data_IF_663616237941
#
_entry.id   IF_663616237941
#
_cell.length_a   1.000
_cell.length_b   1.000
_cell.length_c   1.000
_cell.angle_alpha   90.00
_cell.angle_beta   90.00
_cell.angle_gamma   90.00
#
_symmetry.space_group_name_H-M   'P 1'
#
loop_
_entity.id
_entity.type
_entity.pdbx_description
1 polymer ?
#
# COMPACT_ATOMS: atom_id res chain seq x y z
N UNK A 1 1.20 -12.99 -35.11
CA UNK A 1 2.43 -12.95 -34.22
C UNK A 1 2.76 -11.48 -33.66
N UNK A 2 1.86 -11.20 -32.91
CA UNK A 2 2.41 -9.68 -32.58
C UNK A 2 2.97 -9.66 -31.35
N UNK A 3 4.26 -9.02 -31.33
CA UNK A 3 5.48 -8.41 -30.31
C UNK A 3 5.19 -7.00 -30.67
N UNK A 4 4.64 -6.97 -28.93
CA UNK A 4 4.33 -5.75 -28.38
C UNK A 4 5.53 -5.41 -27.50
N UNK A 5 6.36 -4.25 -28.28
CA UNK A 5 7.64 -3.68 -27.88
C UNK A 5 7.10 -2.09 -26.75
N UNK A 6 7.18 -2.69 -25.54
CA UNK A 6 7.13 -1.70 -24.67
C UNK A 6 8.39 -0.83 -24.28
N UNK A 7 8.20 0.24 -25.09
CA UNK A 7 9.51 1.35 -24.81
C UNK A 7 8.94 2.13 -23.32
N UNK A 8 9.55 2.34 -22.46
CA UNK A 8 9.89 3.03 -21.36
C UNK A 8 9.48 4.58 -21.91
N UNK A 9 8.41 5.32 -21.48
CA UNK A 9 8.05 6.60 -21.21
C UNK A 9 8.26 6.86 -20.34
N UNK A 10 9.45 7.94 -19.91
CA UNK A 10 9.46 8.42 -18.97
C UNK A 10 8.88 8.45 -16.99
N UNK A 11 9.01 9.28 -16.39
CA UNK A 11 8.18 8.70 -15.09
C UNK A 11 6.44 9.38 -15.57
N UNK A 12 5.76 8.67 -15.05
CA UNK A 12 3.93 8.78 -15.56
C UNK A 12 3.67 9.96 -14.89
N UNK A 13 3.45 11.43 -15.67
CA UNK A 13 2.69 12.34 -15.41
C UNK A 13 1.75 12.46 -14.05
N UNK A 14 1.12 11.12 -14.30
CA UNK A 14 0.60 10.98 -12.70
C UNK A 14 0.80 10.31 -11.67
N UNK A 15 2.05 10.21 -11.91
CA UNK A 15 3.18 10.06 -10.85
C UNK A 15 3.48 11.18 -10.14
N UNK A 16 3.78 12.14 -10.61
CA UNK A 16 4.11 13.49 -10.27
C UNK A 16 3.02 14.35 -9.47
N UNK A 17 1.78 14.22 -9.91
CA UNK A 17 0.43 14.80 -9.18
C UNK A 17 0.23 13.75 -8.32
N UNK A 18 0.46 12.98 -7.56
CA UNK A 18 0.00 12.16 -6.47
C UNK A 18 0.98 13.15 -5.03
N UNK A 19 2.06 13.25 -5.60
CA UNK A 19 3.03 13.61 -4.73
C UNK A 19 3.06 15.27 -4.10
N UNK A 20 2.20 16.03 -5.02
CA UNK A 20 2.20 17.23 -5.03
C UNK A 20 0.64 17.75 -4.30
N UNK A 21 0.81 18.06 -3.04
CA UNK A 21 -0.67 18.58 -2.38
C UNK A 21 -1.20 19.83 -3.53
N UNK A 22 -2.39 19.40 -3.75
CA UNK A 22 -3.13 20.87 -4.41
C UNK A 22 -3.47 21.96 -3.76
N UNK A 23 -3.26 22.87 -4.03
CA UNK A 23 -3.67 24.43 -3.57
C UNK A 23 -5.36 24.00 -3.33
N UNK A 24 -5.83 25.08 -2.76
CA UNK A 24 -7.22 25.36 -2.23
C UNK A 24 -7.93 25.35 -4.22
N UNK A 25 -7.73 26.16 -4.43
CA UNK A 25 -8.03 26.26 -5.89
C UNK A 25 -8.06 24.81 -6.96
N UNK A 26 -6.77 24.97 -7.00
CA UNK A 26 -7.10 23.45 -7.48
C UNK A 26 -7.94 21.71 -6.36
N UNK A 27 -7.79 21.87 -5.42
CA UNK A 27 -9.04 21.50 -4.62
C UNK A 27 -10.64 21.81 -5.05
N UNK A 28 -10.99 22.80 -4.99
CA UNK A 28 -12.20 23.13 -5.76
C UNK A 28 -12.41 22.53 -6.52
N UNK A 29 -11.38 22.61 -7.73
CA UNK A 29 -11.91 22.07 -9.22
C UNK A 29 -11.72 20.43 -9.13
N UNK A 30 -10.93 20.09 -8.41
CA UNK A 30 -11.07 18.54 -8.05
C UNK A 30 -12.36 18.21 -7.56
N UNK A 31 -13.04 18.87 -6.66
CA UNK A 31 -13.89 18.72 -5.57
C UNK A 31 -15.33 18.76 -7.28
N UNK A 32 -15.32 19.63 -7.85
CA UNK A 32 -16.45 20.22 -8.78
C UNK A 32 -16.25 19.37 -9.78
N UNK A 33 -15.30 18.62 -10.59
CA UNK A 33 -15.19 17.24 -11.11
C UNK A 33 -15.90 16.09 -10.53
N UNK A 34 -15.41 16.07 -9.64
CA UNK A 34 -16.13 14.74 -8.17
C UNK A 34 -17.30 14.85 -8.64
N UNK A 35 -18.32 15.97 -8.48
CA UNK A 35 -19.43 15.78 -8.61
C UNK A 35 -20.35 15.95 -9.39
N UNK A 36 -19.36 16.31 -10.62
CA UNK A 36 -19.81 16.15 -12.47
C UNK A 36 -19.74 14.42 -12.27
N UNK A 37 -18.95 13.39 -11.91
CA UNK A 37 -19.04 12.16 -11.82
C UNK A 37 -20.54 11.70 -11.01
N UNK A 38 -20.40 12.15 -9.73
CA UNK A 38 -21.38 11.86 -8.88
C UNK A 38 -22.98 12.12 -9.49
N UNK A 39 -22.87 13.33 -10.23
CA UNK A 39 -24.37 13.67 -11.06
C UNK A 39 -24.58 12.63 -11.97
N UNK A 40 -23.37 12.11 -12.85
CA UNK A 40 -23.39 11.65 -13.83
C UNK A 40 -23.63 10.04 -13.53
N UNK A 41 -23.59 9.64 -12.21
CA UNK A 41 -23.65 8.00 -12.38
C UNK A 41 -25.44 7.88 -11.82
N UNK A 42 -25.87 6.94 -12.41
CA UNK A 42 -27.05 6.20 -12.53
C UNK A 42 -27.65 5.53 -11.39
N UNK A 43 -26.05 5.09 -10.85
CA UNK A 43 -26.85 4.59 -9.14
C UNK A 43 -25.93 5.39 -8.02
N UNK A 44 -26.34 6.86 -8.37
CA UNK A 44 -26.06 7.61 -7.31
C UNK A 44 -24.69 7.77 -6.92
N UNK A 45 -24.48 8.84 -5.96
CA UNK A 45 -22.90 9.22 -5.74
C UNK A 45 -21.83 8.25 -5.17
N UNK A 46 -20.43 8.27 -5.94
CA UNK A 46 -19.94 7.15 -5.58
C UNK A 46 -18.26 7.19 -5.46
N UNK A 47 -18.01 8.94 -5.64
CA UNK A 47 -16.56 9.15 -5.72
C UNK A 47 -16.08 9.54 -4.39
N UNK A 48 -16.50 10.57 -3.40
CA UNK A 48 -16.15 10.40 -2.09
C UNK A 48 -16.58 8.86 -1.69
N UNK A 49 -17.66 8.24 -1.70
CA UNK A 49 -18.04 6.92 -0.67
C UNK A 49 -16.74 5.89 -0.96
N UNK A 50 -16.00 5.99 -2.37
CA UNK A 50 -14.75 5.09 -3.22
C UNK A 50 -13.92 5.71 -2.32
N UNK A 51 -13.75 7.28 -2.45
CA UNK A 51 -12.23 7.52 -1.89
C UNK A 51 -11.91 6.85 -0.51
N UNK A 52 -13.04 7.72 0.55
CA UNK A 52 -13.13 7.40 2.04
C UNK A 52 -12.92 5.87 2.30
N UNK A 53 -13.43 4.65 1.49
CA UNK A 53 -13.65 3.40 2.00
C UNK A 53 -11.90 3.16 1.18
N UNK A 54 -11.03 3.46 0.22
CA UNK A 54 -9.87 2.83 -0.07
C UNK A 54 -9.32 3.34 1.23
N UNK A 55 -9.56 5.05 2.37
CA UNK A 55 -9.00 5.47 2.96
C UNK A 55 -9.11 3.99 4.09
N UNK A 56 -10.00 3.95 4.19
CA UNK A 56 -10.37 3.17 5.78
C UNK A 56 -10.01 1.75 5.44
N UNK A 57 -9.77 0.96 4.45
CA UNK A 57 -9.49 0.09 4.07
C UNK A 57 -8.35 -0.07 3.29
N UNK A 58 -6.93 0.89 3.39
CA UNK A 58 -5.72 0.36 2.06
C UNK A 58 -5.26 -1.24 1.92
N UNK A 59 -4.71 -1.51 1.24
CA UNK A 59 -4.15 -2.47 0.56
C UNK A 59 -5.38 -3.76 0.62
N UNK A 60 -7.00 -3.59 0.41
CA UNK A 60 -7.68 -4.36 0.30
C UNK A 60 -8.36 -4.20 -1.30
N UNK A 61 -8.27 -6.13 -1.48
CA UNK A 61 -8.65 -6.33 -2.48
C UNK A 61 -9.98 -5.37 -3.47
N UNK A 62 -10.34 -5.41 -5.18
CA UNK A 62 -11.07 -4.54 -5.86
C UNK A 62 -12.11 -5.17 -5.20
N UNK A 63 -12.28 -6.87 -5.04
CA UNK A 63 -13.82 -7.58 -5.05
C UNK A 63 -14.29 -7.25 -3.81
N UNK A 64 -13.43 -7.26 -2.71
CA UNK A 64 -13.86 -7.28 -1.27
C UNK A 64 -14.73 -5.54 -1.00
N UNK A 65 -13.49 -4.45 -2.47
CA UNK A 65 -14.21 -3.32 -1.76
C UNK A 65 -15.49 -2.93 -2.37
N UNK A 66 -15.64 -3.60 -3.76
CA UNK A 66 -16.50 -3.68 -4.40
C UNK A 66 -17.68 -4.07 -4.01
N UNK A 67 -17.97 -5.21 -2.80
CA UNK A 67 -18.89 -5.92 -2.41
C UNK A 67 -19.18 -5.33 -1.40
N UNK A 68 -18.63 -4.16 -0.74
CA UNK A 68 -18.84 -3.21 0.39
C UNK A 68 -19.23 -2.31 -0.43
N UNK A 69 -19.27 -1.71 -1.24
CA UNK A 69 -20.28 -0.96 -2.31
C UNK A 69 -21.32 -1.09 -2.38
N UNK A 70 -21.50 -2.67 -2.63
CA UNK A 70 -22.93 -3.46 -2.98
C UNK A 70 -22.58 -2.96 -4.88
N UNK A 71 -21.34 -2.81 -5.48
CA UNK A 71 -21.24 -2.65 -6.43
C UNK A 71 -19.87 -4.07 -7.04
N UNK A 72 -20.35 -4.05 -8.76
CA UNK A 72 -19.65 -5.27 -9.36
C UNK A 72 -18.31 -4.34 -9.36
N UNK A 73 -17.37 -5.74 -9.23
CA UNK A 73 -15.86 -5.73 -9.59
C UNK A 73 -15.41 -4.71 -10.86
N UNK A 74 -16.23 -5.04 -12.07
CA UNK A 74 -15.92 -4.34 -13.14
C UNK A 74 -16.45 -2.93 -13.18
N UNK A 75 -16.92 -2.95 -12.45
CA UNK A 75 -17.34 -1.25 -12.74
C UNK A 75 -16.93 -0.45 -11.43
N UNK A 76 -16.87 -0.85 -9.85
CA UNK A 76 -15.72 -0.45 -9.00
C UNK A 76 -14.04 0.04 -10.16
N UNK A 77 -13.35 -0.91 -10.28
CA UNK A 77 -12.22 -0.80 -10.78
C UNK A 77 -12.54 0.19 -12.45
N UNK A 78 -13.58 0.37 -13.17
CA UNK A 78 -13.80 1.54 -14.05
C UNK A 78 -13.88 2.99 -12.70
N UNK A 79 -14.08 3.16 -11.85
CA UNK A 79 -14.35 4.04 -11.32
C UNK A 79 -13.46 4.57 -10.47
N UNK A 80 -12.41 2.94 -9.91
CA UNK A 80 -11.29 3.39 -9.43
C UNK A 80 -10.18 4.02 -10.57
N UNK A 81 -9.90 3.34 -11.77
CA UNK A 81 -9.42 4.35 -12.66
C UNK A 81 -9.60 5.20 -12.65
N UNK A 82 -10.89 6.23 -13.46
CA UNK A 82 -11.21 7.68 -13.42
C UNK A 82 -10.09 8.86 -12.20
N UNK A 83 -10.45 7.97 -10.53
CA UNK A 83 -9.79 8.46 -9.78
C UNK A 83 -8.15 8.41 -9.75
N UNK A 84 -7.62 7.55 -10.05
CA UNK A 84 -6.52 7.40 -9.91
C UNK A 84 -5.79 8.10 -11.56
N UNK A 85 -6.51 8.75 -12.28
CA UNK A 85 -6.13 9.04 -13.62
C UNK A 85 -6.28 11.23 -13.54
N UNK A 86 -6.86 11.28 -12.27
CA UNK A 86 -6.47 12.65 -11.22
C UNK A 86 -5.86 12.60 -10.33
N UNK A 87 -4.50 11.20 -10.11
CA UNK A 87 -3.85 11.33 -8.54
C UNK A 87 -4.50 11.17 -7.63
N UNK A 88 -5.36 10.66 -7.48
CA UNK A 88 -6.02 10.80 -6.46
C UNK A 88 -5.94 9.50 -5.73
N UNK A 89 -5.87 8.10 -6.23
CA UNK A 89 -5.32 6.82 -5.74
C UNK A 89 -4.08 6.10 -6.23
N UNK A 90 -3.45 5.27 -5.38
CA UNK A 90 -2.58 4.86 -6.35
C UNK A 90 -3.13 2.92 -5.61
N UNK A 91 -2.22 2.52 -7.08
CA UNK A 91 -2.65 1.05 -6.87
C UNK A 91 -1.18 0.31 -6.56
N UNK A 92 -1.80 -0.47 -5.48
CA UNK A 92 -0.70 -1.26 -4.68
C UNK A 92 -0.34 -2.62 -5.46
N UNK A 93 0.46 -3.46 -4.96
CA UNK A 93 0.62 -5.10 -5.61
C UNK A 93 -0.43 -5.51 -4.88
N UNK A 94 -1.12 -5.63 -4.06
CA UNK A 94 -2.88 -5.74 -3.06
C UNK A 94 -3.47 -4.81 -3.05
N UNK A 95 -4.22 -4.35 -3.95
CA UNK A 95 -5.78 -3.47 -3.84
C UNK A 95 -5.05 -1.90 -3.91
N UNK A 96 -5.37 -1.07 -3.30
CA UNK A 96 -5.36 0.53 -3.25
C UNK A 96 -5.23 1.47 -1.84
N UNK A 97 -4.31 2.31 -1.98
CA UNK A 97 -4.35 3.36 -1.04
C UNK A 97 -4.69 5.07 -1.42
N UNK A 98 -5.34 5.68 -1.26
CA UNK A 98 -5.29 7.78 -1.26
C UNK A 98 -3.72 7.69 -1.43
N UNK A 99 -3.48 8.52 -2.71
CA UNK A 99 -2.38 9.78 -2.73
C UNK A 99 -2.64 10.79 -1.65
N UNK A 100 -1.40 11.31 -1.45
CA UNK A 100 -1.04 12.49 -0.41
C UNK A 100 -2.31 13.88 -1.19
N UNK A 101 -2.37 13.73 -2.53
CA UNK A 101 -3.63 14.74 -3.22
C UNK A 101 -4.67 14.15 -2.85
N UNK A 102 -5.08 12.99 -2.85
CA UNK A 102 -6.70 12.53 -2.60
C UNK A 102 -7.17 12.65 -1.38
N UNK A 103 -6.13 12.62 -0.27
CA UNK A 103 -6.27 12.80 1.48
C UNK A 103 -6.41 14.37 1.51
N UNK A 104 -5.63 15.43 0.62
CA UNK A 104 -5.70 16.38 0.75
C UNK A 104 -7.35 16.76 0.38
N UNK A 105 -7.56 16.33 -0.77
CA UNK A 105 -9.14 17.07 -1.75
C UNK A 105 -10.17 16.09 -0.32
N UNK A 106 -10.19 14.76 0.11
CA UNK A 106 -11.35 14.72 1.07
C UNK A 106 -11.18 15.38 2.35
N UNK A 107 -10.05 15.77 2.92
CA UNK A 107 -9.85 16.96 3.84
C UNK A 107 -10.57 18.21 3.61
N UNK A 108 -10.21 18.79 2.35
CA UNK A 108 -10.61 20.10 2.01
C UNK A 108 -12.31 20.13 2.08
N UNK A 109 -13.09 18.58 1.64
CA UNK A 109 -14.46 19.12 1.24
C UNK A 109 -14.98 18.40 2.70
N UNK A 110 -14.67 18.64 4.11
CA UNK A 110 -14.94 18.16 4.80
C UNK A 110 -15.51 17.24 5.76
N UNK A 111 -14.94 16.46 4.86
CA UNK A 111 -14.73 15.02 5.07
C UNK A 111 -13.26 14.91 6.09
N UNK A 112 -13.72 15.07 7.07
CA UNK A 112 -12.43 14.90 8.46
C UNK A 112 -12.10 13.40 8.18
N UNK A 113 -10.72 12.82 7.66
CA UNK A 113 -10.64 11.87 7.94
C UNK A 113 -10.32 11.22 9.44
N UNK A 114 -11.07 10.13 9.94
CA UNK A 114 -10.95 9.68 11.58
C UNK A 114 -9.34 10.30 11.65
N UNK A 115 -8.60 11.21 12.03
CA UNK A 115 -7.21 11.26 12.66
C UNK A 115 -6.78 11.13 13.74
N UNK A 116 -7.38 10.39 13.99
CA UNK A 116 -7.43 10.07 15.05
C UNK A 116 -6.49 8.58 15.71
N UNK A 117 -6.00 8.04 15.04
CA UNK A 117 -5.06 6.66 15.08
C UNK A 117 -4.22 6.04 14.06
N UNK A 118 -3.46 7.29 13.09
CA UNK A 118 -2.55 6.99 11.89
C UNK A 118 -1.07 7.53 12.72
N UNK A 119 -0.51 7.15 12.72
CA UNK A 119 1.24 7.54 12.63
C UNK A 119 1.19 7.63 11.28
N UNK A 120 1.51 8.87 10.78
CA UNK A 120 2.42 8.65 9.62
C UNK A 120 3.03 7.34 9.03
N UNK A 121 2.99 6.95 7.92
CA UNK A 121 4.19 5.94 7.80
C UNK A 121 5.17 6.17 7.79
N UNK A 122 5.83 6.18 8.94
CA UNK A 122 7.74 6.75 8.76
C UNK A 122 8.35 6.15 7.59
N UNK A 123 9.11 7.34 7.19
CA UNK A 123 9.75 6.47 6.10
C UNK A 123 10.67 5.41 5.89
N UNK A 124 10.86 4.81 5.23
CA UNK A 124 11.43 3.34 5.54
C UNK A 124 11.59 2.56 4.03
N UNK A 125 12.80 1.62 4.05
CA UNK A 125 12.80 0.17 3.32
C UNK A 125 11.57 -0.25 2.80
N UNK A 126 10.75 -0.56 1.86
CA UNK A 126 9.86 -1.30 1.45
C UNK A 126 10.03 -2.50 1.43
N UNK A 127 9.12 -3.34 1.96
CA UNK A 127 9.40 -4.84 1.58
C UNK A 127 9.48 -5.51 0.60
N UNK A 128 10.30 -6.33 0.04
CA UNK A 128 10.53 -6.71 -0.85
C UNK A 128 9.41 -7.31 -1.48
N UNK A 129 9.34 -7.89 -2.72
CA UNK A 129 7.99 -8.35 -3.21
C UNK A 129 7.99 -9.96 -2.86
N UNK A 130 7.04 -9.93 -2.08
CA UNK A 130 6.62 -12.12 -1.29
C UNK A 130 5.26 -12.16 -1.89
N UNK A 131 5.02 -13.82 -1.53
CA UNK A 131 4.44 -14.43 -2.05
C UNK A 131 3.17 -13.53 -1.28
N UNK A 132 2.16 -13.85 -1.73
CA UNK A 132 0.55 -13.27 -1.07
C UNK A 132 0.27 -13.91 0.17
N UNK A 133 0.68 -14.88 0.85
CA UNK A 133 0.81 -15.42 2.08
C UNK A 133 1.52 -15.16 2.81
N UNK A 134 2.92 -14.56 2.51
CA UNK A 134 4.29 -13.88 3.51
C UNK A 134 3.51 -12.34 3.54
N UNK A 135 3.35 -11.69 2.44
CA UNK A 135 2.40 -10.39 2.43
C UNK A 135 1.83 -10.25 3.26
N UNK A 136 0.55 -11.26 3.34
CA UNK A 136 -0.30 -11.04 4.38
C UNK A 136 -0.15 -11.38 5.93
N UNK A 137 0.56 -12.05 6.36
CA UNK A 137 1.31 -12.44 7.46
C UNK A 137 2.03 -11.48 8.14
N UNK A 138 3.06 -10.83 7.43
CA UNK A 138 3.82 -9.60 8.13
C UNK A 138 2.75 -8.05 8.24
N UNK A 139 1.90 -8.10 6.99
CA UNK A 139 1.17 -6.59 7.05
C UNK A 139 0.01 -6.86 8.11
N UNK A 140 -0.21 -8.30 8.65
CA UNK A 140 -1.51 -8.89 9.82
C UNK A 140 -0.41 -8.15 11.19
N UNK A 141 0.66 -8.07 11.26
CA UNK A 141 1.67 -7.86 12.01
C UNK A 141 2.07 -6.16 12.06
N UNK A 142 1.59 -5.39 11.26
CA UNK A 142 1.59 -4.37 10.66
C UNK A 142 3.27 -3.92 10.01
N UNK A 143 3.82 -4.93 9.93
CA UNK A 143 5.33 -5.21 9.11
C UNK A 143 5.38 -4.92 7.82
N UNK A 144 5.20 -3.69 7.79
CA UNK A 144 5.40 -3.04 6.02
C UNK A 144 6.84 -2.53 6.02
N UNK A 145 7.32 -2.85 6.37
CA UNK A 145 9.42 -2.18 5.66
C UNK A 145 10.05 -3.30 6.58
N UNK A 146 11.09 -2.68 5.74
CA UNK A 146 12.39 -3.75 6.02
C UNK A 146 12.86 -3.39 7.66
N UNK A 147 12.98 -2.43 7.57
CA UNK A 147 13.38 -2.13 9.61
C UNK A 147 12.85 -2.64 10.28
N UNK A 148 11.35 -2.88 10.15
CA UNK A 148 10.84 -3.33 11.02
C UNK A 148 10.53 -5.20 10.95
N UNK A 149 10.91 -5.35 9.59
CA UNK A 149 11.67 -6.63 9.67
C UNK A 149 12.81 -7.16 10.76
N UNK A 150 13.40 -6.08 10.75
CA UNK A 150 14.82 -6.63 11.20
C UNK A 150 14.90 -6.75 12.55
N UNK A 151 14.15 -5.80 13.04
CA UNK A 151 13.16 -5.97 14.70
C UNK A 151 13.18 -6.64 15.17
N UNK A 152 12.12 -8.13 13.73
CA UNK A 152 11.99 -9.81 14.22
C UNK A 152 13.28 -10.51 14.33
N UNK A 153 13.11 -11.62 14.71
CA UNK A 153 14.11 -12.79 14.63
C UNK A 153 13.83 -13.67 13.85
N UNK A 154 14.28 -14.49 13.03
CA UNK A 154 14.89 -15.61 12.18
C UNK A 154 13.17 -16.37 12.05
N UNK A 155 13.38 -16.65 13.34
CA UNK A 155 12.34 -18.07 13.81
C UNK A 155 11.08 -16.73 14.00
N UNK A 156 10.34 -16.04 14.64
CA UNK A 156 10.14 -15.42 14.61
C UNK A 156 8.87 -14.90 13.12
N UNK A 157 9.90 -14.96 12.18
CA UNK A 157 9.27 -14.97 10.92
C UNK A 157 8.50 -15.93 10.00
N UNK A 158 9.58 -16.57 10.40
CA UNK A 158 9.61 -17.83 9.68
C UNK A 158 8.49 -18.51 10.62
N UNK A 159 7.67 -18.66 11.81
CA UNK A 159 6.61 -18.79 12.42
C UNK A 159 5.37 -18.33 11.97
N UNK A 160 5.37 -17.14 10.60
CA UNK A 160 4.46 -16.82 10.25
C UNK A 160 4.13 -17.29 9.13
N UNK A 161 2.64 -18.36 9.55
CA UNK A 161 1.85 -18.49 8.83
C UNK A 161 1.99 -18.20 7.09
N UNK A 162 2.85 -18.92 5.93
CA UNK A 162 2.78 -18.44 4.82
C UNK A 162 4.39 -18.16 4.22
N UNK A 163 5.14 -17.73 5.26
CA UNK A 163 6.53 -17.38 5.14
C UNK A 163 7.45 -18.62 5.36
N UNK A 164 7.30 -19.04 3.78
CA UNK A 164 8.33 -20.22 3.86
C UNK A 164 10.08 -19.69 3.05
N UNK A 165 10.63 -20.57 3.03
CA UNK A 165 11.85 -20.86 3.02
C UNK A 165 12.57 -19.47 2.00
N UNK A 166 11.80 -19.75 0.82
CA UNK A 166 11.63 -18.45 -0.30
C UNK A 166 11.80 -17.21 0.10
N UNK A 167 10.51 -16.89 0.52
CA UNK A 167 10.20 -15.74 1.17
C UNK A 167 11.61 -15.57 2.35
N UNK A 168 11.83 -16.38 3.47
CA UNK A 168 13.28 -15.93 3.88
C UNK A 168 14.59 -15.20 3.51
N UNK A 169 14.56 -16.60 2.09
CA UNK A 169 15.63 -15.90 1.38
C UNK A 169 15.56 -14.61 0.76
N UNK A 170 14.13 -14.00 0.14
CA UNK A 170 13.99 -12.39 -0.09
C UNK A 170 14.56 -11.54 0.98
N UNK A 171 14.05 -11.98 2.08
CA UNK A 171 13.96 -10.96 3.09
C UNK A 171 16.00 -11.18 3.95
N UNK A 172 16.43 -11.99 3.93
CA UNK A 172 17.99 -11.83 4.46
C UNK A 172 17.89 -11.43 3.28
N UNK A 173 18.26 -11.53 1.88
CA UNK A 173 18.95 -10.50 0.67
C UNK A 173 18.75 -9.25 0.77
N UNK A 174 17.41 -8.56 1.43
CA UNK A 174 17.21 -7.27 0.96
C UNK A 174 17.86 -6.81 2.36
N UNK A 175 17.40 -7.08 3.33
CA UNK A 175 17.81 -6.62 4.91
C UNK A 175 19.64 -6.56 4.41
N UNK A 176 20.30 -7.55 4.21
CA UNK A 176 21.70 -7.61 4.03
C UNK A 176 22.08 -6.11 2.79
N UNK A 177 21.35 -6.30 1.64
CA UNK A 177 21.24 -5.29 0.89
C UNK A 177 21.02 -3.75 0.95
N UNK A 178 20.30 -3.51 2.74
CA UNK A 178 19.61 -3.02 2.97
C UNK A 178 21.09 -2.11 4.15
N UNK A 179 22.22 -3.37 4.67
CA UNK A 179 22.15 -3.22 5.95
C UNK A 179 22.59 -3.63 7.47
N UNK A 180 21.31 -4.42 7.03
CA UNK A 180 20.35 -4.83 8.57
C UNK A 180 20.23 -6.60 8.00
N UNK A 181 19.82 -6.56 9.71
CA UNK A 181 20.11 -8.31 10.01
C UNK A 181 18.42 -8.40 10.48
N UNK A 182 18.52 -9.63 10.84
CA UNK A 182 17.06 -10.27 11.58
C UNK A 182 17.56 -9.80 13.38
N UNK A 183 17.12 -9.07 14.13
CA UNK A 183 17.23 -9.06 15.24
C UNK A 183 18.28 -11.10 15.87
N UNK A 184 18.73 -11.00 16.69
CA UNK A 184 19.54 -12.18 16.91
C UNK A 184 18.25 -12.81 18.36
N UNK A 185 17.68 -13.28 18.14
CA UNK A 185 16.84 -14.20 18.95
C UNK A 185 17.52 -14.69 20.62
N UNK A 186 16.72 -14.79 21.76
CA UNK A 186 17.08 -15.58 22.17
C UNK A 186 17.55 -16.88 22.69
N UNK A 187 19.00 -17.28 22.26
CA UNK A 187 19.42 -18.80 21.59
C UNK A 187 20.61 -18.90 20.74
N UNK A 188 21.10 -18.17 20.82
CA UNK A 188 22.64 -19.01 19.93
C UNK A 188 23.91 -18.62 20.46
N UNK A 189 23.87 -19.00 21.65
CA UNK A 189 25.34 -19.04 22.73
C UNK A 189 26.24 -18.98 21.40
N UNK A 190 27.46 -18.49 21.56
CA UNK A 190 28.46 -18.42 20.69
C UNK A 190 29.02 -20.35 20.99
N UNK A 191 29.58 -21.26 20.06
CA UNK A 191 30.45 -22.30 20.65
C UNK A 191 31.28 -22.43 21.98
N UNK A 192 30.91 -22.75 23.07
CA UNK A 192 32.06 -23.03 24.22
C UNK A 192 33.28 -23.62 23.71
N UNK A 193 34.27 -22.68 24.16
CA UNK A 193 35.74 -23.19 23.13
C UNK A 193 35.76 -24.00 24.40
N UNK A 194 36.13 -25.37 24.28
CA UNK A 194 36.83 -26.28 24.65
C UNK A 194 38.08 -26.13 25.16
N UNK A 195 38.35 -25.43 26.76
CA UNK A 195 39.80 -25.00 27.26
C UNK A 195 40.30 -26.85 28.15
N UNK A 196 41.01 -27.32 27.69
CA UNK A 196 41.35 -28.98 28.03
C UNK A 196 42.62 -28.80 28.07
N UNK A 197 43.67 -29.80 29.11
CA UNK A 197 43.06 -29.89 30.28
C UNK A 197 43.82 -29.04 31.71
#
# INVERSE_FOLDING_TARGET
>A
MYRIGLRYAGADPRQALREVVPDAAEMDAIGAWLDRLDRASSTGPWTRATLSLIDELPATRAPDLAERMGRDTPSFKQNVRKLKERGLTESLDIGYRLSARGGAVLDHEGHPRAAGGRSAPEPGIPLPHLGAAATRALTGRGVVRLEQVAGLSAGEVQALHGVGPYAMGLLRSALDAAGLAFRDGPGTSPPATPETP
#
